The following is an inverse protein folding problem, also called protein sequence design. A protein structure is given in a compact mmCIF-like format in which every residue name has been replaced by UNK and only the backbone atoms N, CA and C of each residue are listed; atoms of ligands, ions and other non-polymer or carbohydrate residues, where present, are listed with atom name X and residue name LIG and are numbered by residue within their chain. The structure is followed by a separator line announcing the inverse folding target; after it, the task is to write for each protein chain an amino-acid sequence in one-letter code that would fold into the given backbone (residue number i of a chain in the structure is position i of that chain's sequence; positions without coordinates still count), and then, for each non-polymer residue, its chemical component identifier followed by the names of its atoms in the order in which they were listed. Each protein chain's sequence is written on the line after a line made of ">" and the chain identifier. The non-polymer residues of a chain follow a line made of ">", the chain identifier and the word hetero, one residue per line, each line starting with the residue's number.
data_IF_034598243551
#
_entry.id   IF_034598243551
#
_cell.length_a   1.000
_cell.length_b   1.000
_cell.length_c   1.000
_cell.angle_alpha   90.00
_cell.angle_beta   90.00
_cell.angle_gamma   90.00
#
_symmetry.space_group_name_H-M   'P 1'
#
loop_
_entity.id
_entity.type
_entity.pdbx_description
1 polymer ?
#
# COMPACT_ATOMS: atom_id res chain seq x y z
N UNK A 1 -5.91 0.80 -15.56
CA UNK A 1 -5.83 -0.42 -13.78
C UNK A 1 -5.56 -2.07 -14.85
N UNK A 2 -4.44 -2.33 -14.07
CA UNK A 2 -4.17 -4.00 -14.15
C UNK A 2 -5.22 -4.39 -13.38
N UNK A 3 -5.59 -5.51 -13.59
CA UNK A 3 -6.65 -6.69 -12.67
C UNK A 3 -5.59 -7.04 -11.82
N UNK A 4 -6.55 -6.37 -10.17
CA UNK A 4 -6.32 -6.54 -9.29
C UNK A 4 -6.31 -7.86 -8.94
N UNK A 5 -4.71 -8.62 -8.41
CA UNK A 5 -4.72 -9.72 -7.94
C UNK A 5 -5.10 -10.17 -6.63
N UNK A 6 -5.30 -11.55 -5.98
CA UNK A 6 -5.64 -11.44 -4.31
C UNK A 6 -4.25 -10.71 -3.70
N UNK A 7 -2.95 -10.81 -4.14
CA UNK A 7 -1.86 -10.67 -3.35
C UNK A 7 -1.68 -9.05 -3.43
N UNK A 8 -2.53 -8.16 -4.38
CA UNK A 8 -2.45 -6.83 -4.32
C UNK A 8 -3.15 -6.46 -3.06
N UNK A 9 -4.16 -7.23 -2.97
CA UNK A 9 -5.27 -6.60 -2.19
C UNK A 9 -4.87 -6.80 -0.83
N UNK A 10 -3.84 -7.87 -0.56
CA UNK A 10 -3.44 -8.46 0.82
C UNK A 10 -2.53 -7.37 1.27
N UNK A 11 -1.27 -7.26 -0.04
CA UNK A 11 -0.16 -6.40 0.76
C UNK A 11 -0.83 -4.88 0.78
N UNK A 12 -1.58 -4.82 -0.09
CA UNK A 12 -2.60 -3.48 0.03
C UNK A 12 -2.96 -2.89 1.81
N UNK A 13 -3.49 -4.12 2.18
CA UNK A 13 -3.88 -3.99 3.83
C UNK A 13 -3.08 -4.28 4.46
N UNK A 14 -2.08 -4.34 4.66
CA UNK A 14 -1.15 -5.13 5.35
C UNK A 14 -0.12 -3.74 5.16
N UNK A 15 0.23 -3.07 4.73
CA UNK A 15 0.77 -1.47 4.62
C UNK A 15 -0.13 -0.63 4.95
N UNK A 16 -1.46 -0.69 4.98
CA UNK A 16 -1.80 0.61 5.30
C UNK A 16 -2.21 0.48 7.14
N UNK A 17 -2.58 -1.29 7.38
CA UNK A 17 -2.61 -0.91 8.86
C UNK A 17 -1.71 -1.18 9.33
N UNK A 18 -0.42 -1.03 9.03
CA UNK A 18 1.14 -0.84 9.37
C UNK A 18 1.27 0.26 9.11
N UNK A 19 1.44 1.21 8.65
CA UNK A 19 1.73 2.41 8.28
C UNK A 19 1.22 3.74 9.36
N UNK A 20 -0.45 3.26 9.20
CA UNK A 20 -1.18 4.07 10.34
C UNK A 20 -0.90 3.93 11.57
N UNK A 21 -0.49 2.09 12.04
CA UNK A 21 -0.30 1.54 13.57
C UNK A 21 1.19 2.14 13.64
N UNK A 22 2.16 2.76 13.01
CA UNK A 22 3.13 3.39 13.25
C UNK A 22 2.76 4.92 14.13
N UNK A 23 1.41 5.34 13.87
CA UNK A 23 1.47 6.58 14.26
C UNK A 23 2.09 7.83 13.75
N UNK A 24 3.08 7.07 12.32
CA UNK A 24 3.95 8.26 11.81
C UNK A 24 3.69 8.69 10.34
N UNK A 25 2.02 8.48 10.15
CA UNK A 25 1.95 8.93 8.92
C UNK A 25 0.43 9.64 8.76
N UNK A 26 0.24 10.54 7.98
CA UNK A 26 -1.08 11.47 7.76
C UNK A 26 -1.87 11.19 6.70
N UNK A 27 -0.85 10.84 5.39
CA UNK A 27 -1.93 10.73 4.27
C UNK A 27 -0.78 9.48 3.92
N UNK A 28 -1.83 8.63 3.16
CA UNK A 28 -1.26 6.84 2.40
C UNK A 28 -1.87 7.52 0.70
N UNK A 29 -0.93 7.10 -0.12
CA UNK A 29 -1.01 7.17 -1.34
C UNK A 29 -0.25 5.46 -1.87
N UNK A 30 -1.41 4.62 -1.87
CA UNK A 30 -1.14 3.75 -2.95
C UNK A 30 -1.33 3.38 -4.17
N UNK A 31 -0.59 2.56 -5.01
CA UNK A 31 -0.95 1.91 -6.28
C UNK A 31 -2.23 1.59 -6.70
N UNK A 32 -2.50 0.94 -5.58
CA UNK A 32 -3.96 -0.07 -5.54
C UNK A 32 -5.39 0.73 -4.90
N UNK A 33 -5.33 2.26 -4.65
CA UNK A 33 -6.64 3.13 -4.44
C UNK A 33 -6.16 3.99 -5.14
N UNK A 34 -7.32 4.02 -5.92
CA UNK A 34 -7.76 5.45 -6.32
C UNK A 34 -7.61 6.80 -6.07
N UNK A 35 -7.97 6.90 -4.78
CA UNK A 35 -8.30 8.01 -3.56
C UNK A 35 -7.00 7.87 -2.22
N UNK A 36 -6.51 9.53 -2.00
CA UNK A 36 -5.41 9.27 -1.06
C UNK A 36 -6.12 8.87 0.15
N UNK A 37 -5.70 7.93 1.01
CA UNK A 37 -5.93 7.56 2.20
C UNK A 37 -5.69 8.59 3.64
N UNK A 38 -6.38 9.59 4.30
CA UNK A 38 -6.53 9.92 5.70
C UNK A 38 -6.51 9.48 6.72
N UNK A 39 -5.52 9.63 7.37
CA UNK A 39 -5.34 8.54 8.40
C UNK A 39 -5.87 9.70 9.66
N UNK A 40 -7.18 9.09 10.32
CA UNK A 40 -7.40 9.63 11.44
C UNK A 40 -6.90 10.57 12.27
N UNK A 41 -7.05 11.85 12.98
CA UNK A 41 -6.75 12.56 13.53
C UNK A 41 -5.83 12.11 14.59
N UNK A 42 -6.82 10.82 15.48
CA UNK A 42 -5.85 10.69 16.89
C UNK A 42 -4.61 10.08 16.21
N UNK A 43 -4.55 9.40 15.09
CA UNK A 43 -3.24 8.59 14.87
C UNK A 43 -2.30 9.23 13.71
N UNK A 44 -2.79 10.43 13.58
CA UNK A 44 -2.15 11.03 12.47
C UNK A 44 -0.82 11.29 12.59
N UNK A 45 0.69 11.53 12.27
CA UNK A 45 1.82 11.28 12.08
C UNK A 45 2.25 13.09 11.47
N UNK A 46 3.10 12.59 11.31
CA UNK A 46 3.68 13.81 10.22
C UNK A 46 3.89 13.91 8.66
N UNK A 47 3.90 12.63 8.64
CA UNK A 47 4.93 11.96 6.72
C UNK A 47 3.47 11.93 6.09
N UNK A 48 3.61 11.97 5.01
CA UNK A 48 3.09 11.18 3.83
C UNK A 48 3.58 10.21 3.26
N UNK A 49 3.10 9.12 2.95
CA UNK A 49 3.96 8.08 2.56
C UNK A 49 3.03 7.51 0.97
N UNK A 50 3.84 7.51 0.27
CA UNK A 50 3.67 6.89 -1.32
C UNK A 50 3.87 5.63 -1.79
N UNK A 51 3.85 4.54 -1.74
CA UNK A 51 4.17 3.49 -1.94
C UNK A 51 3.37 2.49 -2.85
N UNK A 52 4.24 1.84 -3.58
CA UNK A 52 3.66 0.35 -4.04
C UNK A 52 3.63 -0.59 -3.08
N UNK A 53 2.20 -1.45 -2.95
CA UNK A 53 2.41 -2.32 -2.20
C UNK A 53 3.11 -3.87 -2.63
N UNK A 54 3.33 -4.25 -3.56
CA UNK A 54 3.49 -4.92 -4.66
C UNK A 54 3.83 -4.98 -6.11
N UNK A 55 4.67 -4.30 -6.36
CA UNK A 55 5.52 -4.88 -8.03
C UNK A 55 5.78 -5.73 -8.54
N UNK A 56 5.04 -5.55 -10.17
CA UNK A 56 5.45 -6.70 -10.52
C UNK A 56 3.99 -8.04 -10.08
N UNK A 57 2.95 -7.78 -9.68
CA UNK A 57 2.13 -8.72 -9.22
C UNK A 57 1.80 -9.49 -10.81
N UNK A 58 1.67 -8.77 -11.86
CA UNK A 58 1.71 -9.59 -13.18
C UNK A 58 2.65 -10.54 -13.27
N UNK A 59 3.67 -10.71 -12.44
CA UNK A 59 4.81 -11.88 -12.69
C UNK A 59 4.65 -13.07 -11.50
N UNK A 60 3.54 -12.89 -10.58
CA UNK A 60 3.63 -13.80 -9.74
C UNK A 60 3.48 -15.15 -9.94
N UNK A 61 2.73 -15.72 -11.36
CA UNK A 61 2.21 -16.85 -11.46
C UNK A 61 3.56 -17.31 -12.69
N UNK A 62 4.83 -16.71 -13.47
CA UNK A 62 6.18 -16.83 -13.64
C UNK A 62 7.10 -17.46 -12.61
N UNK A 63 6.84 -17.00 -11.36
CA UNK A 63 7.92 -17.08 -10.03
C UNK A 63 9.13 -16.01 -10.25
N UNK A 64 8.83 -15.05 -10.96
CA UNK A 64 9.89 -13.98 -11.01
C UNK A 64 9.83 -13.02 -9.96
N UNK A 65 10.74 -12.42 -9.79
CA UNK A 65 11.05 -11.47 -8.66
C UNK A 65 10.17 -10.44 -8.18
N UNK A 66 9.55 -10.10 -7.13
CA UNK A 66 8.25 -9.19 -6.93
C UNK A 66 8.60 -8.17 -5.78
N UNK A 67 8.36 -7.05 -5.70
CA UNK A 67 8.97 -6.16 -4.98
C UNK A 67 7.98 -5.15 -3.95
N UNK A 68 8.25 -4.40 -3.45
CA UNK A 68 7.37 -3.31 -2.73
C UNK A 68 8.65 -1.73 -3.00
N UNK A 69 8.19 -0.97 -3.20
CA UNK A 69 8.52 0.28 -3.51
C UNK A 69 7.58 1.67 -2.78
#
# INVERSE_FOLDING_TARGET
>A
GEEQKKLDVLSNEVFCKALISSGRTSILVSEEDEDAIFVQPSLRGKYCVVFDPLDGSSNIDCGVSIGTV
#
